data_IF_742652569525
#
_entry.id   IF_742652569525
#
_cell.length_a   1.000
_cell.length_b   1.000
_cell.length_c   1.000
_cell.angle_alpha   90.00
_cell.angle_beta   90.00
_cell.angle_gamma   90.00
#
_symmetry.space_group_name_H-M   'P 1'
#
loop_
_entity.id
_entity.type
_entity.pdbx_description
1 polymer ?
#
# COMPACT_ATOMS: atom_id res chain seq x y z
N UNK A 1 44.05 -48.87 50.66
CA UNK A 1 43.18 -47.14 50.65
C UNK A 1 44.80 -46.04 50.52
N UNK A 2 44.26 -45.05 49.39
CA UNK A 2 43.71 -44.09 49.62
C UNK A 2 42.85 -44.42 48.12
N UNK A 3 41.89 -43.97 47.85
CA UNK A 3 41.09 -42.35 47.52
C UNK A 3 41.07 -41.83 46.07
N UNK A 4 39.57 -42.00 45.70
CA UNK A 4 38.78 -41.61 45.07
C UNK A 4 39.11 -40.49 44.89
N UNK A 5 39.59 -39.93 43.12
CA UNK A 5 39.25 -38.58 42.15
C UNK A 5 38.78 -39.71 41.08
N UNK A 6 37.45 -39.19 40.90
CA UNK A 6 36.68 -39.34 39.25
C UNK A 6 37.15 -38.31 38.57
N UNK A 7 37.59 -38.65 37.47
CA UNK A 7 37.52 -37.50 36.15
C UNK A 7 36.11 -37.53 35.40
N UNK A 8 35.69 -36.22 35.50
CA UNK A 8 35.00 -35.76 34.92
C UNK A 8 35.06 -35.80 33.02
N UNK A 9 35.69 -36.76 32.91
CA UNK A 9 35.58 -36.81 31.05
C UNK A 9 33.92 -36.23 30.42
N UNK A 10 34.65 -34.59 30.21
CA UNK A 10 32.88 -33.67 29.79
C UNK A 10 32.67 -34.48 28.41
N UNK A 11 31.15 -34.07 28.26
CA UNK A 11 29.92 -34.75 27.61
C UNK A 11 31.04 -34.89 25.77
N UNK A 12 31.77 -34.15 25.35
CA UNK A 12 32.19 -33.72 24.19
C UNK A 12 33.46 -34.99 23.81
N UNK A 13 33.79 -35.96 24.45
CA UNK A 13 34.23 -37.03 24.13
C UNK A 13 33.91 -38.18 23.13
N UNK A 14 32.51 -38.16 24.07
CA UNK A 14 31.73 -39.37 23.38
C UNK A 14 30.62 -38.88 22.04
N UNK A 15 30.88 -37.65 22.13
CA UNK A 15 30.40 -37.47 20.53
C UNK A 15 31.24 -37.42 19.26
N UNK A 16 32.34 -37.61 19.48
CA UNK A 16 34.09 -37.48 18.59
C UNK A 16 34.00 -39.02 17.94
N UNK A 17 33.55 -40.28 18.85
CA UNK A 17 33.52 -41.18 18.40
C UNK A 17 32.14 -41.76 16.97
N UNK A 18 31.26 -41.19 17.50
CA UNK A 18 30.01 -41.54 16.83
C UNK A 18 29.99 -41.24 15.56
N UNK A 19 30.32 -39.54 15.43
CA UNK A 19 30.27 -38.90 14.36
C UNK A 19 31.95 -38.42 13.69
N UNK A 20 32.11 -39.21 13.14
CA UNK A 20 33.82 -39.62 12.53
C UNK A 20 33.31 -38.01 11.15
N UNK A 21 33.38 -37.20 11.43
CA UNK A 21 33.67 -35.82 10.61
C UNK A 21 33.38 -34.88 10.78
N UNK A 22 34.58 -33.90 10.04
CA UNK A 22 35.11 -32.45 10.37
C UNK A 22 34.01 -31.87 10.31
N UNK A 23 33.56 -30.39 11.26
CA UNK A 23 32.68 -29.27 10.59
C UNK A 23 32.59 -28.81 9.96
N UNK A 24 33.90 -28.79 9.25
CA UNK A 24 34.85 -27.67 8.37
C UNK A 24 34.49 -28.22 6.81
N UNK A 25 33.83 -29.67 6.81
CA UNK A 25 33.95 -29.98 5.25
C UNK A 25 32.85 -29.81 5.00
N UNK A 26 31.70 -29.55 5.62
CA UNK A 26 30.14 -29.31 5.00
C UNK A 26 29.73 -28.15 4.24
N UNK A 27 30.64 -27.18 4.34
CA UNK A 27 30.42 -25.71 3.52
C UNK A 27 30.84 -25.46 1.82
N UNK A 28 31.12 -26.88 1.50
CA UNK A 28 32.18 -27.39 -0.18
C UNK A 28 31.31 -27.97 -0.62
N UNK A 29 29.93 -28.65 -0.52
CA UNK A 29 28.62 -29.31 -1.59
C UNK A 29 27.95 -28.49 -1.45
N UNK A 30 27.68 -27.53 -2.06
CA UNK A 30 26.13 -26.64 -2.93
C UNK A 30 25.25 -28.03 -3.51
N UNK A 31 24.73 -28.47 -2.70
CA UNK A 31 23.84 -30.21 -2.97
C UNK A 31 23.10 -29.45 -4.07
N UNK A 32 22.79 -29.82 -4.99
CA UNK A 32 21.75 -29.95 -5.67
C UNK A 32 20.65 -29.95 -4.78
N UNK A 33 20.18 -29.61 -4.34
CA UNK A 33 18.83 -29.17 -4.07
C UNK A 33 17.64 -29.72 -4.81
N UNK A 34 16.88 -30.62 -4.62
CA UNK A 34 15.78 -30.97 -5.82
C UNK A 34 15.20 -30.03 -6.18
N UNK A 35 15.44 -29.60 -7.70
CA UNK A 35 14.41 -28.52 -8.17
C UNK A 35 13.26 -28.45 -8.06
N UNK A 36 12.94 -27.62 -7.38
CA UNK A 36 11.41 -27.51 -7.04
C UNK A 36 10.66 -27.66 -8.20
N UNK A 37 9.45 -28.51 -8.19
CA UNK A 37 9.08 -28.50 -9.82
C UNK A 37 8.93 -27.27 -10.20
N UNK A 38 9.35 -27.26 -11.63
CA UNK A 38 8.61 -25.98 -12.45
C UNK A 38 7.61 -25.71 -12.72
N UNK A 39 6.99 -24.76 -12.22
CA UNK A 39 5.80 -24.16 -12.76
C UNK A 39 5.78 -23.92 -14.13
N UNK A 40 4.51 -23.58 -14.75
CA UNK A 40 5.12 -22.97 -16.45
C UNK A 40 3.48 -21.91 -16.53
N UNK A 41 4.46 -21.03 -16.64
CA UNK A 41 3.42 -19.78 -17.39
C UNK A 41 1.71 -20.05 -17.89
N UNK A 42 0.67 -19.78 -17.11
CA UNK A 42 -0.54 -20.05 -17.51
C UNK A 42 -1.20 -19.71 -18.91
N UNK A 43 -0.45 -18.54 -19.40
CA UNK A 43 -0.25 -18.15 -20.91
C UNK A 43 0.09 -18.73 -21.79
N UNK A 44 1.49 -19.45 -21.69
CA UNK A 44 2.47 -20.00 -23.01
C UNK A 44 3.33 -21.38 -22.58
N UNK A 45 2.74 -21.76 -21.23
CA UNK A 45 3.51 -23.14 -20.69
C UNK A 45 5.07 -22.78 -20.49
N UNK A 46 5.87 -21.33 -20.62
CA UNK A 46 6.91 -21.39 -20.56
C UNK A 46 7.48 -22.02 -18.92
N UNK A 47 8.51 -22.18 -18.42
CA UNK A 47 8.94 -22.24 -17.36
C UNK A 47 9.28 -21.45 -16.57
N UNK A 48 8.68 -21.24 -14.98
CA UNK A 48 8.47 -20.05 -14.46
C UNK A 48 8.97 -20.54 -13.10
N UNK A 49 9.48 -19.30 -12.23
CA UNK A 49 9.74 -19.68 -10.82
C UNK A 49 8.23 -20.04 -10.06
N UNK A 50 8.77 -20.85 -9.17
CA UNK A 50 7.42 -21.10 -8.13
C UNK A 50 6.35 -20.13 -8.01
N UNK A 51 6.78 -19.12 -7.69
CA UNK A 51 6.41 -17.63 -6.89
C UNK A 51 5.00 -17.12 -7.83
N UNK A 52 5.71 -17.02 -9.34
CA UNK A 52 5.21 -16.75 -10.45
C UNK A 52 3.87 -17.08 -11.19
N UNK A 53 3.48 -16.60 -11.42
CA UNK A 53 2.08 -17.15 -12.90
C UNK A 53 2.20 -17.58 -13.76
N UNK A 54 2.95 -16.11 -14.17
CA UNK A 54 2.74 -15.50 -15.64
C UNK A 54 4.67 -15.32 -16.01
N UNK A 55 4.84 -15.59 -17.34
CA UNK A 55 6.42 -15.03 -17.68
C UNK A 55 6.97 -13.63 -17.50
N UNK A 56 7.91 -13.46 -17.58
CA UNK A 56 8.17 -11.79 -17.93
C UNK A 56 7.57 -11.35 -19.33
N UNK A 57 7.48 -12.47 -20.22
CA UNK A 57 6.56 -11.56 -21.16
C UNK A 57 5.13 -11.63 -21.38
N UNK A 58 4.98 -12.43 -20.56
CA UNK A 58 3.02 -12.32 -20.12
C UNK A 58 2.62 -11.81 -19.05
N UNK A 59 3.53 -11.74 -18.02
CA UNK A 59 3.32 -10.99 -17.03
C UNK A 59 2.10 -9.36 -17.70
N UNK A 60 2.82 -8.66 -18.35
CA UNK A 60 2.05 -7.53 -18.91
C UNK A 60 1.15 -7.73 -19.78
N UNK A 61 0.09 -6.96 -20.29
CA UNK A 61 -0.80 -7.14 -21.21
C UNK A 61 -1.11 -5.81 -21.38
N UNK A 62 -1.38 -5.28 -22.65
CA UNK A 62 -1.83 -3.51 -23.71
C UNK A 62 -3.25 -3.93 -23.18
N UNK A 63 -3.44 -2.61 -22.71
CA UNK A 63 -4.83 -2.19 -21.71
C UNK A 63 -5.33 -0.50 -22.58
N UNK A 64 -6.60 -0.18 -22.72
CA UNK A 64 -6.64 1.11 -23.38
C UNK A 64 -7.11 1.84 -22.03
N UNK A 65 -6.36 3.47 -22.66
CA UNK A 65 -6.57 4.25 -21.28
C UNK A 65 -8.25 4.77 -21.44
N UNK A 66 -9.32 5.06 -20.64
CA UNK A 66 -10.23 5.14 -20.97
C UNK A 66 -10.36 6.97 -21.23
N UNK A 67 -9.37 7.40 -20.66
CA UNK A 67 -9.58 8.77 -21.01
C UNK A 67 -9.26 9.26 -22.53
N UNK A 68 -8.19 8.91 -22.68
CA UNK A 68 -7.37 9.43 -23.84
C UNK A 68 -7.09 7.81 -25.11
N UNK A 69 -7.84 6.98 -24.91
CA UNK A 69 -7.76 5.92 -25.94
C UNK A 69 -6.36 4.98 -26.00
N UNK A 70 -5.34 5.62 -25.43
CA UNK A 70 -4.10 5.10 -26.33
C UNK A 70 -3.87 3.81 -25.13
N UNK A 71 -3.16 2.82 -25.80
CA UNK A 71 -2.48 1.48 -25.35
C UNK A 71 -1.30 1.47 -24.56
N UNK A 72 -1.61 1.11 -23.23
CA UNK A 72 -0.34 1.06 -22.30
C UNK A 72 -0.30 -0.37 -21.63
N UNK A 73 0.95 -0.91 -21.50
CA UNK A 73 1.60 -2.30 -20.82
C UNK A 73 0.90 -1.84 -19.35
N UNK A 74 0.32 -3.16 -18.81
CA UNK A 74 -0.10 -3.07 -17.51
C UNK A 74 0.18 -4.90 -16.96
N UNK A 75 0.96 -4.76 -15.85
CA UNK A 75 0.70 -5.80 -15.16
C UNK A 75 -0.46 -6.60 -14.56
N UNK A 76 -0.72 -7.92 -15.07
CA UNK A 76 -2.25 -8.40 -14.92
C UNK A 76 -2.72 -8.45 -13.49
N UNK A 77 -1.58 -8.33 -12.23
CA UNK A 77 -1.87 -8.06 -10.95
C UNK A 77 -2.35 -6.87 -10.60
N UNK A 78 -2.24 -5.56 -11.70
CA UNK A 78 -2.27 -4.43 -11.80
C UNK A 78 -3.96 -4.30 -11.75
N UNK A 79 -4.32 -4.83 -13.17
CA UNK A 79 -5.62 -4.62 -13.25
C UNK A 79 -6.74 -5.26 -12.51
N UNK A 80 -6.65 -6.07 -12.11
CA UNK A 80 -7.44 -6.66 -11.24
C UNK A 80 -7.22 -5.94 -9.93
N UNK A 81 -6.58 -5.33 -9.38
CA UNK A 81 -6.97 -4.40 -8.41
C UNK A 81 -7.64 -3.19 -8.65
N UNK A 82 -7.41 -2.19 -9.96
CA UNK A 82 -7.70 -0.97 -10.10
C UNK A 82 -9.19 -1.26 -10.22
N UNK A 83 -9.56 -2.26 -10.02
CA UNK A 83 -11.71 -2.19 -10.00
C UNK A 83 -11.89 -1.91 -11.60
N UNK A 84 -11.40 -2.22 -12.91
CA UNK A 84 -11.74 -2.01 -14.21
C UNK A 84 -11.15 -0.89 -14.34
N UNK A 85 -10.98 0.31 -13.89
CA UNK A 85 -10.74 1.40 -14.43
C UNK A 85 -8.92 1.70 -14.83
N UNK A 86 -8.71 1.60 -16.05
CA UNK A 86 -7.42 1.62 -16.50
C UNK A 86 -7.15 3.22 -17.27
N UNK A 87 -6.12 3.62 -17.06
CA UNK A 87 -5.22 5.21 -17.19
C UNK A 87 -3.73 4.88 -17.33
N UNK A 88 -3.96 5.71 -18.38
CA UNK A 88 -2.08 5.74 -18.86
C UNK A 88 -1.03 6.27 -17.94
N UNK A 89 -1.50 7.52 -16.88
CA UNK A 89 -0.96 7.99 -16.06
C UNK A 89 -2.29 8.72 -14.72
N UNK A 90 -1.63 9.29 -14.33
CA UNK A 90 -2.33 10.42 -12.98
C UNK A 90 -3.07 12.17 -13.53
N UNK A 91 -2.64 12.41 -14.65
CA UNK A 91 -3.39 13.32 -15.75
C UNK A 91 -4.78 12.60 -16.28
N UNK A 92 -4.82 11.86 -16.74
CA UNK A 92 -5.92 10.79 -17.03
C UNK A 92 -6.71 10.13 -16.02
N UNK A 93 -6.11 9.50 -15.15
CA UNK A 93 -6.99 9.30 -14.19
C UNK A 93 -7.19 10.35 -13.25
N UNK A 94 -6.79 11.41 -12.95
CA UNK A 94 -7.49 12.92 -12.30
C UNK A 94 -8.49 13.56 -12.83
N UNK A 95 -7.95 13.52 -14.50
CA UNK A 95 -9.59 14.10 -14.93
C UNK A 95 -10.66 13.26 -15.35
N UNK A 96 -10.73 11.77 -14.95
CA UNK A 96 -11.40 10.63 -15.01
C UNK A 96 -12.13 11.30 -13.79
N UNK A 97 -11.53 11.22 -12.18
CA UNK A 97 -12.16 11.56 -11.28
C UNK A 97 -12.85 12.69 -11.01
N UNK A 98 -12.44 14.09 -11.74
CA UNK A 98 -13.17 15.18 -11.70
C UNK A 98 -14.24 15.31 -12.43
N UNK A 99 -14.74 14.13 -13.39
CA UNK A 99 -15.84 14.21 -14.51
C UNK A 99 -16.60 13.07 -13.48
N UNK A 100 -16.30 11.96 -13.23
CA UNK A 100 -17.26 11.00 -12.32
C UNK A 100 -17.03 10.59 -10.95
N UNK A 101 -15.96 11.11 -10.20
CA UNK A 101 -16.62 11.72 -8.77
C UNK A 101 -16.53 12.65 -8.76
N UNK A 102 -17.79 13.34 -8.50
CA UNK A 102 -18.49 14.50 -7.45
C UNK A 102 -17.39 14.14 -6.40
N UNK A 103 -16.41 15.29 -6.18
CA UNK A 103 -15.77 15.71 -4.86
C UNK A 103 -16.78 16.00 -3.84
N UNK A 104 -17.25 15.09 -3.79
CA UNK A 104 -18.03 14.97 -2.00
C UNK A 104 -17.07 14.47 -0.93
N UNK A 105 -16.14 15.49 -0.89
CA UNK A 105 -15.42 15.40 0.05
C UNK A 105 -16.57 16.02 1.27
N UNK A 106 -17.67 14.92 1.83
CA UNK A 106 -18.40 15.41 2.74
C UNK A 106 -17.93 16.58 3.60
N UNK A 107 -18.23 17.48 3.62
CA UNK A 107 -17.49 18.68 4.31
C UNK A 107 -18.23 18.29 5.96
N UNK A 108 -17.03 17.65 6.68
CA UNK A 108 -16.94 17.25 8.39
C UNK A 108 -17.80 18.29 8.63
N UNK A 109 -18.10 19.37 8.61
CA UNK A 109 -18.71 20.63 9.09
C UNK A 109 -19.87 21.35 7.56
N UNK A 110 -20.72 21.90 7.86
CA UNK A 110 -21.97 22.34 7.61
C UNK A 110 -21.48 23.89 7.53
N UNK A 111 -20.94 24.27 6.33
CA UNK A 111 -20.48 25.72 6.24
C UNK A 111 -21.90 26.82 6.29
N UNK A 112 -22.64 26.88 5.37
CA UNK A 112 -23.80 26.86 4.99
C UNK A 112 -24.56 27.81 6.68
N UNK A 113 -24.72 26.42 7.34
CA UNK A 113 -25.11 26.27 8.97
C UNK A 113 -24.50 27.22 9.96
N UNK A 114 -23.04 27.03 9.38
CA UNK A 114 -22.28 28.14 10.43
C UNK A 114 -22.45 29.78 9.85
N UNK A 115 -22.39 29.93 8.37
CA UNK A 115 -22.71 31.16 7.92
C UNK A 115 -24.13 31.78 8.71
N UNK A 116 -24.81 30.83 8.62
CA UNK A 116 -26.46 31.33 8.85
C UNK A 116 -26.43 31.69 10.33
N UNK A 117 -25.70 31.00 10.90
CA UNK A 117 -25.79 31.32 12.57
C UNK A 117 -24.80 33.04 12.91
N UNK A 118 -23.83 32.42 11.98
CA UNK A 118 -23.01 34.18 12.02
C UNK A 118 -23.89 35.32 11.67
N UNK A 119 -24.74 35.61 10.72
CA UNK A 119 -26.16 36.45 10.37
C UNK A 119 -26.79 36.54 10.91
N UNK A 120 -27.30 35.69 11.84
CA UNK A 120 -28.37 35.37 12.76
C UNK A 120 -28.14 35.86 14.06
N UNK A 121 -26.75 35.93 14.59
CA UNK A 121 -26.47 36.17 15.30
C UNK A 121 -25.53 37.51 15.83
N UNK A 122 -24.76 37.63 14.55
CA UNK A 122 -23.49 39.09 14.59
C UNK A 122 -22.37 38.43 15.40
N UNK A 123 -22.46 37.05 15.54
CA UNK A 123 -21.18 36.58 16.39
C UNK A 123 -19.99 36.39 15.74
N UNK A 124 -18.71 36.57 16.19
CA UNK A 124 -17.63 36.28 16.04
C UNK A 124 -17.42 35.32 15.90
N UNK A 125 -15.95 34.87 15.01
CA UNK A 125 -15.47 33.70 14.82
C UNK A 125 -15.35 32.72 16.23
N UNK A 126 -14.28 33.36 17.00
CA UNK A 126 -13.99 33.19 18.37
C UNK A 126 -15.45 32.76 19.14
N UNK A 127 -16.20 33.20 19.37
CA UNK A 127 -17.68 32.87 19.86
C UNK A 127 -18.44 31.80 19.93
N UNK A 128 -18.37 31.80 17.91
CA UNK A 128 -19.14 30.96 17.22
C UNK A 128 -17.93 29.37 17.45
N UNK A 129 -16.87 29.39 17.64
CA UNK A 129 -15.91 28.25 18.06
C UNK A 129 -16.15 27.92 18.75
N UNK A 130 -16.38 28.48 20.15
CA UNK A 130 -16.59 27.76 21.52
C UNK A 130 -18.28 27.57 21.63
N UNK A 131 -18.67 28.06 20.96
CA UNK A 131 -20.27 27.48 21.08
C UNK A 131 -20.72 25.73 20.29
N UNK A 132 -20.26 26.70 19.10
CA UNK A 132 -20.32 25.27 18.28
C UNK A 132 -19.29 23.91 18.31
N UNK A 133 -18.25 24.11 19.45
CA UNK A 133 -17.54 23.22 19.78
C UNK A 133 -16.32 22.59 18.48
N UNK A 134 -16.45 23.56 17.31
CA UNK A 134 -15.93 23.75 16.26
C UNK A 134 -14.72 24.31 16.22
N UNK A 135 -13.16 23.56 16.02
CA UNK A 135 -11.68 24.68 15.60
C UNK A 135 -12.51 26.05 14.65
N UNK A 136 -11.11 27.07 15.53
CA UNK A 136 -11.34 28.44 15.32
C UNK A 136 -10.70 28.54 13.26
N UNK A 137 -10.08 27.59 13.13
CA UNK A 137 -9.61 27.70 11.97
C UNK A 137 -10.67 27.26 10.83
N UNK A 138 -11.66 26.41 10.73
CA UNK A 138 -12.99 25.90 10.14
C UNK A 138 -14.03 27.15 10.25
N UNK A 139 -13.98 27.31 11.49
CA UNK A 139 -15.19 28.82 11.01
C UNK A 139 -14.55 29.57 10.61
N UNK A 140 -13.23 30.11 11.03
CA UNK A 140 -12.51 31.49 10.17
C UNK A 140 -12.77 31.20 8.49
N UNK A 141 -12.25 29.52 8.01
CA UNK A 141 -12.42 29.49 6.48
C UNK A 141 -14.18 29.30 6.26
N UNK A 142 -14.67 29.02 6.30
CA UNK A 142 -16.26 29.19 6.52
C UNK A 142 -16.75 30.75 6.09
N UNK A 143 -16.62 31.33 7.03
CA UNK A 143 -17.09 32.77 7.40
C UNK A 143 -16.19 33.39 6.46
N UNK A 144 -14.69 33.24 5.85
CA UNK A 144 -13.80 33.72 5.22
C UNK A 144 -14.86 33.53 3.23
N UNK A 145 -14.47 32.14 2.90
CA UNK A 145 -15.13 31.56 1.89
C UNK A 145 -16.65 32.06 1.34
N UNK A 146 -17.37 32.01 2.90
CA UNK A 146 -18.70 32.60 2.15
C UNK A 146 -18.99 34.33 1.89
N UNK A 147 -17.42 35.08 2.60
CA UNK A 147 -17.12 36.50 2.18
C UNK A 147 -16.79 36.94 0.66
N UNK A 148 -16.16 35.96 0.34
CA UNK A 148 -15.51 35.74 -1.10
C UNK A 148 -16.33 35.60 -2.09
N UNK A 149 -17.16 34.13 -1.63
CA UNK A 149 -18.48 34.02 -2.28
C UNK A 149 -19.56 35.19 -2.98
N UNK A 150 -19.90 35.75 -2.08
CA UNK A 150 -20.39 37.17 -1.37
C UNK A 150 -19.89 38.39 -2.70
N UNK A 151 -18.76 38.07 -2.38
CA UNK A 151 -18.35 39.47 -2.86
C UNK A 151 -17.73 39.05 -4.89
N UNK A 152 -17.77 38.35 -5.32
CA UNK A 152 -18.09 37.72 -6.84
C UNK A 152 -19.25 37.62 -7.11
N UNK A 153 -20.44 37.55 -6.45
CA UNK A 153 -21.70 37.63 -6.71
C UNK A 153 -22.29 38.86 -6.62
N UNK A 154 -21.50 40.19 -6.87
CA UNK A 154 -21.91 41.56 -6.90
C UNK A 154 -20.96 42.23 -8.15
#
# INVERSE_FOLDING_TARGET
>A
MPNTQSPCIGYNTLLAAIFGQDPKALLGRKGLLPSKPARRCKSCGAEIDFYKQYCSSCRQIPVKCEVCGDLVLRMRAQILRMGGHQFCGQRCHGRWLGVNKKTGRRRKHDYEAIWSEHIRTGWGAIRLSRLLGINLGVINHALHTKRVEIAHAR
#
